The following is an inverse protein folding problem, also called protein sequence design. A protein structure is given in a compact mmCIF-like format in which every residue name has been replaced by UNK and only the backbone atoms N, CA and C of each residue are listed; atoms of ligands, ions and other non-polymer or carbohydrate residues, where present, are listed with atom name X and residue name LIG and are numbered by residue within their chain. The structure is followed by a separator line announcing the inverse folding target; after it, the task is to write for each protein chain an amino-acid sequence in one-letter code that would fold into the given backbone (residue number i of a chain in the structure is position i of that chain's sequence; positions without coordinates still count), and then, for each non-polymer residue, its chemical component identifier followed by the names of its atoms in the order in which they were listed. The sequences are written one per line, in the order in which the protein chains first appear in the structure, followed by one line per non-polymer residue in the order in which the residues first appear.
data_IF_452016974929
#
_entry.id   IF_452016974929
#
_cell.length_a   1.000
_cell.length_b   1.000
_cell.length_c   1.000
_cell.angle_alpha   90.00
_cell.angle_beta   90.00
_cell.angle_gamma   90.00
#
_symmetry.space_group_name_H-M   'P 1'
#
loop_
_entity.id
_entity.type
_entity.pdbx_description
1 polymer ?
#
# COMPACT_ATOMS: atom_id res chain seq x y z
N UNK A 1 -0.26 19.91 13.91
CA UNK A 1 -0.96 19.06 13.30
C UNK A 1 -2.22 18.47 14.27
N UNK A 2 -2.91 17.28 13.79
CA UNK A 2 -3.29 16.23 15.15
C UNK A 2 -2.42 14.83 14.71
N UNK A 3 -2.75 14.52 15.94
CA UNK A 3 -1.96 12.70 15.82
C UNK A 3 -2.55 12.20 15.36
N UNK A 4 -2.86 12.12 13.57
CA UNK A 4 -3.38 11.11 12.58
C UNK A 4 -3.06 11.37 11.37
N UNK A 5 -2.51 10.14 10.76
CA UNK A 5 -2.50 10.34 9.47
C UNK A 5 -3.99 10.14 8.83
N UNK A 6 -4.10 10.68 7.91
CA UNK A 6 -5.74 10.48 7.25
C UNK A 6 -5.85 9.82 6.06
N UNK A 7 -4.73 10.18 5.44
CA UNK A 7 -4.51 10.02 3.73
C UNK A 7 -3.22 8.99 3.58
N UNK A 8 -3.07 7.92 3.04
CA UNK A 8 -1.73 7.36 2.20
C UNK A 8 -1.59 7.29 0.80
N UNK A 9 -0.89 7.86 0.50
CA UNK A 9 -0.81 7.96 -1.03
C UNK A 9 0.01 6.94 -1.81
N UNK A 10 -0.16 6.04 -2.49
CA UNK A 10 1.07 5.38 -2.97
C UNK A 10 1.08 5.57 -4.74
N UNK A 11 2.15 5.79 -5.16
CA UNK A 11 2.96 5.86 -6.40
C UNK A 11 2.31 4.42 -7.04
N UNK A 12 1.75 4.73 -8.32
CA UNK A 12 1.85 3.65 -8.68
C UNK A 12 1.99 4.17 -10.43
N UNK A 13 2.38 2.67 -11.11
CA UNK A 13 2.88 2.75 -12.56
C UNK A 13 0.96 2.36 -13.64
N UNK A 14 0.57 1.69 -13.16
CA UNK A 14 -1.17 0.80 -13.45
C UNK A 14 -1.39 0.44 -12.60
N UNK A 15 -3.13 1.34 -12.77
CA UNK A 15 -4.36 1.21 -12.10
C UNK A 15 -4.50 -0.70 -11.70
N UNK A 16 -4.53 -0.79 -12.36
CA UNK A 16 -5.47 -2.26 -12.84
C UNK A 16 -4.30 -3.26 -12.11
N UNK A 17 -3.36 -2.99 -12.60
CA UNK A 17 -2.47 -4.06 -11.90
C UNK A 17 -2.09 -3.93 -10.33
N UNK A 18 -2.33 -2.69 -9.72
CA UNK A 18 -2.34 -1.95 -8.38
C UNK A 18 -3.48 -2.29 -7.53
N UNK A 19 -4.64 -2.13 -8.00
CA UNK A 19 -6.37 -2.60 -7.65
C UNK A 19 -6.37 -3.94 -7.91
N UNK A 20 -5.89 -4.64 -8.30
CA UNK A 20 -5.67 -6.24 -8.38
C UNK A 20 -5.11 -7.32 -7.33
N UNK A 21 -4.21 -6.69 -7.60
CA UNK A 21 -2.96 -6.70 -6.27
C UNK A 21 -3.83 -6.66 -4.67
N UNK A 22 -4.21 -5.24 -4.59
CA UNK A 22 -4.78 -5.02 -3.68
C UNK A 22 -6.17 -6.06 -2.95
N UNK A 23 -6.72 -5.91 -4.18
CA UNK A 23 -7.76 -6.80 -3.82
C UNK A 23 -7.67 -8.14 -3.69
N UNK A 24 -7.08 -8.94 -4.62
CA UNK A 24 -6.45 -9.80 -3.81
C UNK A 24 -5.88 -9.99 -2.65
N UNK A 25 -5.73 -9.20 -1.84
CA UNK A 25 -5.31 -9.31 -0.53
C UNK A 25 -6.73 -8.85 0.50
N UNK A 26 -7.67 -8.77 -0.02
CA UNK A 26 -8.78 -8.65 0.79
C UNK A 26 -9.41 -6.88 1.08
N UNK A 27 -8.55 -5.69 0.21
CA UNK A 27 -9.20 -4.95 0.21
C UNK A 27 -10.15 -4.57 -0.69
N UNK A 28 -11.61 -3.33 -0.20
CA UNK A 28 -12.09 -3.04 -1.36
C UNK A 28 -11.97 -1.86 -1.74
N UNK A 29 -12.35 -1.77 -3.26
CA UNK A 29 -12.65 -0.05 -3.65
C UNK A 29 -13.27 -0.49 -4.70
N UNK A 30 -14.04 0.87 -5.08
CA UNK A 30 -14.96 1.47 -6.25
C UNK A 30 -14.18 0.97 -7.45
N UNK A 31 -12.55 0.89 -7.26
CA UNK A 31 -11.90 1.23 -8.56
C UNK A 31 -11.52 2.68 -9.11
N UNK A 32 -11.35 2.44 -10.05
CA UNK A 32 -10.82 4.12 -10.76
C UNK A 32 -11.77 5.54 -10.60
N UNK A 33 -11.77 6.18 -9.76
CA UNK A 33 -12.48 7.60 -9.99
C UNK A 33 -12.20 8.79 -10.18
N UNK A 34 -13.05 9.93 -10.82
CA UNK A 34 -12.29 11.05 -10.74
C UNK A 34 -11.87 11.71 -12.06
N UNK A 35 -12.10 10.23 -13.55
CA UNK A 35 -11.45 10.41 -14.39
C UNK A 35 -12.11 11.38 -15.43
N UNK A 36 -13.02 12.51 -14.95
CA UNK A 36 -13.12 13.10 -15.87
C UNK A 36 -12.23 14.60 -15.62
N UNK A 37 -11.24 14.58 -14.84
CA UNK A 37 -10.28 15.52 -14.26
C UNK A 37 -8.82 14.96 -15.35
N UNK A 38 -8.78 15.63 -16.73
CA UNK A 38 -7.99 14.99 -17.33
C UNK A 38 -6.32 15.35 -16.99
N UNK A 39 -6.34 16.68 -16.24
CA UNK A 39 -4.90 17.24 -16.08
C UNK A 39 -4.23 17.76 -17.68
N UNK A 40 -3.04 18.38 -17.37
CA UNK A 40 -2.23 18.96 -18.17
C UNK A 40 -0.99 18.84 -17.41
N UNK A 41 -0.01 19.58 -18.42
CA UNK A 41 1.30 19.45 -18.24
C UNK A 41 1.91 20.05 -16.97
N UNK A 42 0.84 21.14 -16.24
CA UNK A 42 0.80 21.25 -15.31
C UNK A 42 0.21 21.22 -13.66
N UNK A 43 -1.14 20.76 -14.32
CA UNK A 43 -2.19 20.26 -13.19
C UNK A 43 -2.30 19.06 -13.38
N UNK A 44 -2.52 18.15 -12.06
CA UNK A 44 -2.56 16.99 -12.24
C UNK A 44 -3.58 16.06 -12.55
N UNK A 45 -3.91 15.27 -13.01
CA UNK A 45 -5.03 14.69 -13.68
C UNK A 45 -5.60 14.22 -11.89
N UNK A 46 -6.80 13.33 -12.25
CA UNK A 46 -8.21 13.50 -10.70
C UNK A 46 -7.96 12.08 -10.66
N UNK A 47 -7.84 11.34 -11.65
CA UNK A 47 -8.14 9.83 -11.55
C UNK A 47 -7.03 9.40 -10.63
N UNK A 48 -8.09 8.68 -9.32
CA UNK A 48 -7.38 7.88 -8.77
C UNK A 48 -8.33 6.56 -7.79
N UNK A 49 -7.55 5.83 -7.47
CA UNK A 49 -7.96 4.58 -6.95
C UNK A 49 -7.91 4.80 -5.37
N UNK A 50 -9.51 4.75 -4.48
CA UNK A 50 -8.97 4.56 -2.73
C UNK A 50 -10.21 3.04 -2.58
N UNK A 51 -8.90 3.08 -1.11
CA UNK A 51 -9.40 1.91 -0.21
C UNK A 51 -9.43 3.06 0.81
N UNK A 52 -10.99 2.41 1.45
CA UNK A 52 -11.33 3.12 2.70
C UNK A 52 -11.41 2.51 4.03
N UNK A 53 -10.20 2.31 4.52
CA UNK A 53 -9.85 1.37 5.53
C UNK A 53 -10.71 1.53 6.90
N UNK A 54 -10.76 0.36 7.90
CA UNK A 54 -11.11 0.44 9.08
C UNK A 54 -10.57 1.71 9.77
N UNK A 55 -11.26 2.57 10.89
CA UNK A 55 -10.69 3.53 11.77
C UNK A 55 -10.65 5.00 10.56
N UNK A 56 -11.22 4.71 9.66
CA UNK A 56 -11.09 6.24 9.13
C UNK A 56 -10.03 6.67 8.05
N UNK A 57 -9.14 5.73 7.69
CA UNK A 57 -7.89 6.61 6.88
C UNK A 57 -8.20 6.17 5.37
N UNK A 58 -7.90 6.03 4.39
CA UNK A 58 -7.77 6.36 3.06
C UNK A 58 -6.48 5.78 2.70
N UNK A 59 -6.37 4.63 1.96
CA UNK A 59 -4.91 4.32 1.40
C UNK A 59 -5.39 4.56 -0.44
N UNK A 60 -4.93 5.59 -1.14
CA UNK A 60 -5.03 5.93 -2.32
C UNK A 60 -4.05 5.57 -3.14
N UNK A 61 -4.15 5.09 -4.43
CA UNK A 61 -3.31 4.71 -4.93
C UNK A 61 -3.50 6.04 -6.66
N UNK A 62 -2.28 6.50 -6.97
CA UNK A 62 -2.49 7.56 -7.84
C UNK A 62 -1.05 7.80 -9.13
N UNK A 63 -1.16 7.60 -10.29
CA UNK A 63 -0.02 7.19 -11.03
C UNK A 63 1.27 8.10 -10.21
N UNK A 64 2.31 7.65 -10.57
CA UNK A 64 3.41 7.92 -10.61
C UNK A 64 3.98 9.73 -10.48
N UNK A 65 3.65 9.76 -12.09
CA UNK A 65 3.65 10.94 -12.44
C UNK A 65 2.50 12.45 -12.56
N UNK A 66 1.46 11.94 -11.95
CA UNK A 66 0.71 12.70 -11.43
C UNK A 66 0.96 13.15 -10.02
N UNK A 67 1.35 12.09 -9.18
CA UNK A 67 1.64 12.77 -7.41
C UNK A 67 2.82 13.25 -7.93
N UNK A 68 3.86 13.06 -8.26
CA UNK A 68 4.81 13.98 -8.71
C UNK A 68 5.05 15.16 -9.36
N UNK A 69 4.37 15.57 -10.23
CA UNK A 69 3.57 17.03 -10.57
C UNK A 69 2.46 17.67 -9.31
N UNK A 70 1.48 16.84 -9.05
CA UNK A 70 1.10 17.26 -7.69
C UNK A 70 1.66 18.00 -6.66
N UNK A 71 2.82 17.16 -5.90
CA UNK A 71 3.88 17.49 -5.06
C UNK A 71 4.65 18.23 -5.56
N UNK A 72 5.04 18.76 -6.85
CA UNK A 72 6.20 19.78 -7.48
C UNK A 72 7.72 19.06 -6.93
N UNK A 73 7.50 17.76 -7.13
CA UNK A 73 8.55 17.10 -7.45
C UNK A 73 9.31 15.81 -8.10
N UNK A 74 10.55 15.85 -8.33
CA UNK A 74 10.95 14.69 -9.65
C UNK A 74 10.42 13.33 -9.20
N UNK A 75 9.82 12.69 -10.23
CA UNK A 75 9.33 11.30 -9.86
C UNK A 75 10.38 10.52 -9.52
N UNK A 76 10.37 9.53 -8.28
CA UNK A 76 11.36 8.94 -8.12
C UNK A 76 11.20 6.83 -8.49
N UNK A 77 12.27 6.46 -8.27
CA UNK A 77 11.96 5.10 -8.94
C UNK A 77 10.96 4.09 -7.77
N UNK A 78 10.32 3.50 -8.76
CA UNK A 78 9.11 2.71 -8.46
C UNK A 78 10.14 1.40 -7.33
N UNK A 79 10.04 2.39 -6.16
CA UNK A 79 10.70 1.08 -4.64
C UNK A 79 10.81 2.15 -3.63
N UNK A 80 10.08 2.14 -2.77
CA UNK A 80 9.77 2.55 -1.17
C UNK A 80 10.92 2.07 -0.03
N UNK A 81 12.33 2.26 0.26
CA UNK A 81 13.23 2.02 0.94
C UNK A 81 13.19 2.84 2.29
N UNK A 82 12.67 3.62 2.59
CA UNK A 82 12.92 4.33 4.16
C UNK A 82 11.76 4.60 4.84
N UNK A 83 10.97 3.96 4.82
CA UNK A 83 9.45 3.68 5.50
C UNK A 83 8.66 2.05 5.03
N UNK A 84 8.14 1.94 5.95
CA UNK A 84 7.07 0.95 5.50
C UNK A 84 5.69 1.04 6.36
N UNK A 85 4.43 0.23 5.51
CA UNK A 85 3.52 0.63 6.27
C UNK A 85 3.02 -1.27 7.42
N UNK A 86 2.86 -0.75 8.55
CA UNK A 86 2.35 -2.07 9.07
C UNK A 86 1.30 -2.75 9.03
N UNK A 87 0.62 -3.79 9.31
CA UNK A 87 -0.58 -4.61 9.68
C UNK A 87 -0.28 -5.43 10.46
N UNK A 88 -1.38 -4.92 11.70
CA UNK A 88 -0.96 -6.07 12.78
C UNK A 88 -2.38 -7.49 12.90
N UNK A 89 -1.84 -8.42 12.69
CA UNK A 89 -3.15 -9.27 12.67
C UNK A 89 -2.82 -10.04 13.69
N UNK A 90 -4.21 -11.34 14.20
CA UNK A 90 -4.67 -11.64 15.66
C UNK A 90 -3.04 -12.50 16.20
N UNK A 91 -3.14 -13.44 15.04
CA UNK A 91 -2.47 -14.46 15.10
C UNK A 91 -1.44 -14.65 14.08
N UNK A 92 -0.14 -15.63 15.11
CA UNK A 92 0.97 -16.39 13.80
C UNK A 92 0.29 -16.31 12.48
N UNK A 93 -0.42 -17.39 12.34
CA UNK A 93 -1.11 -17.91 11.54
C UNK A 93 -1.28 -17.24 10.46
N UNK A 94 -2.23 -16.00 11.00
CA UNK A 94 -2.51 -15.02 9.57
C UNK A 94 -1.22 -14.12 9.10
N UNK A 95 -0.71 -14.04 9.57
CA UNK A 95 0.90 -13.30 9.41
C UNK A 95 1.31 -14.21 8.09
N UNK A 96 1.44 -16.30 8.33
CA UNK A 96 2.17 -17.15 7.23
C UNK A 96 0.94 -16.86 6.07
N UNK A 97 -0.41 -16.72 6.45
CA UNK A 97 -1.94 -17.10 5.75
C UNK A 97 -1.48 -15.51 4.71
N UNK A 98 -1.52 -14.71 4.98
CA UNK A 98 -1.48 -12.63 4.17
C UNK A 98 -0.15 -12.94 3.41
N UNK A 99 0.90 -13.27 4.05
CA UNK A 99 2.39 -13.63 2.99
C UNK A 99 1.88 -14.24 2.63
N UNK A 100 1.58 -15.75 2.39
CA UNK A 100 1.59 -16.62 1.07
C UNK A 100 0.59 -16.09 0.00
N UNK A 101 -0.37 -15.15 0.63
CA UNK A 101 -1.61 -14.48 -0.83
C UNK A 101 -0.86 -13.51 -1.11
N UNK A 102 -0.38 -13.14 -0.59
CA UNK A 102 0.72 -11.71 -0.97
C UNK A 102 1.54 -12.20 -2.45
N UNK A 103 2.11 -13.53 -2.05
CA UNK A 103 3.52 -14.20 -2.40
C UNK A 103 2.20 -14.75 -4.10
N UNK A 104 1.05 -15.10 -3.77
CA UNK A 104 0.43 -16.07 -4.78
C UNK A 104 0.12 -14.42 -5.74
N UNK A 105 -0.06 -13.63 -5.31
CA UNK A 105 -0.57 -12.19 -6.05
C UNK A 105 0.70 -11.42 -6.91
N UNK A 106 1.94 -11.92 -6.68
CA UNK A 106 3.33 -11.99 -7.62
C UNK A 106 4.13 -11.41 -6.63
N UNK A 107 3.93 -10.81 -5.18
CA UNK A 107 4.66 -10.39 -4.38
C UNK A 107 5.73 -10.87 -3.97
N UNK A 108 6.88 -10.21 -4.01
CA UNK A 108 8.48 -10.91 -3.35
C UNK A 108 8.13 -10.74 -1.85
N UNK A 109 8.72 -11.86 -1.01
CA UNK A 109 8.30 -12.00 -0.03
C UNK A 109 9.69 -12.22 1.11
N UNK A 110 10.02 -11.19 2.50
CA UNK A 110 10.83 -12.26 2.88
C UNK A 110 10.82 -13.38 3.76
N UNK A 111 11.60 -13.85 4.26
CA UNK A 111 11.63 -15.02 5.29
C UNK A 111 10.79 -14.16 6.70
N UNK A 112 9.93 -15.19 7.30
CA UNK A 112 9.57 -14.95 8.51
C UNK A 112 10.86 -14.67 9.54
N UNK A 113 10.31 -13.88 10.87
CA UNK A 113 11.41 -13.94 11.93
C UNK A 113 10.67 -13.84 12.84
N UNK A 114 10.70 -14.44 13.78
CA UNK A 114 10.62 -14.48 15.26
C UNK A 114 11.43 -13.33 15.82
N UNK A 115 10.58 -12.25 16.86
CA UNK A 115 11.16 -11.45 17.02
C UNK A 115 11.39 -11.23 18.67
N UNK A 116 11.53 -9.87 19.49
CA UNK A 116 11.98 -10.07 20.78
C UNK A 116 10.24 -9.83 21.50
N UNK A 117 9.59 -10.33 22.62
CA UNK A 117 8.61 -10.40 22.45
C UNK A 117 7.82 -10.74 21.96
N UNK A 118 7.86 -11.87 21.50
CA UNK A 118 6.61 -13.11 20.71
C UNK A 118 6.62 -12.56 19.38
N UNK A 119 6.76 -11.01 19.27
CA UNK A 119 6.90 -10.85 17.96
C UNK A 119 6.85 -11.43 16.49
N UNK A 120 5.95 -11.60 15.30
CA UNK A 120 6.77 -12.55 14.50
C UNK A 120 5.81 -11.59 13.32
N UNK A 121 6.94 -11.67 12.45
CA UNK A 121 6.69 -10.62 11.34
C UNK A 121 7.27 -11.40 9.77
N UNK A 122 6.58 -10.66 9.18
CA UNK A 122 7.59 -10.60 7.88
C UNK A 122 7.10 -9.60 6.71
N UNK A 123 7.62 -9.26 5.35
CA UNK A 123 7.49 -8.04 4.61
C UNK A 123 7.08 -8.79 3.43
N UNK A 124 6.55 -8.00 2.97
CA UNK A 124 6.47 -7.82 0.90
C UNK A 124 6.51 -6.50 0.33
N UNK A 125 6.60 -6.91 -1.28
CA UNK A 125 6.56 -5.50 -1.58
C UNK A 125 5.42 -5.77 -2.88
N UNK A 126 4.90 -4.29 -2.66
CA UNK A 126 3.46 -4.51 -3.48
C UNK A 126 4.08 -4.94 -4.79
N UNK A 127 3.67 -4.43 -6.27
CA UNK A 127 3.95 -4.47 -7.72
C UNK A 127 4.68 -3.29 -8.10
N UNK A 128 3.84 -2.02 -7.33
CA UNK A 128 5.28 -1.14 -7.44
C UNK A 128 6.23 -0.84 -6.39
N UNK A 129 6.70 -1.53 -5.63
CA UNK A 129 7.95 -1.47 -4.83
C UNK A 129 7.28 -1.15 -3.74
N UNK A 130 6.04 -0.72 -2.79
CA UNK A 130 6.46 -0.69 -1.63
C UNK A 130 6.14 -1.46 -0.65
N UNK A 131 6.75 -1.10 0.45
CA UNK A 131 6.79 -2.43 1.14
C UNK A 131 6.42 -2.16 2.85
N UNK A 132 5.63 -3.70 3.00
CA UNK A 132 4.16 -3.74 4.11
C UNK A 132 5.36 -4.92 4.90
N UNK A 133 4.70 -4.58 6.25
CA UNK A 133 5.24 -5.86 7.28
C UNK A 133 3.85 -6.05 7.73
N UNK A 134 3.86 -7.61 7.70
CA UNK A 134 2.76 -7.99 8.41
C UNK A 134 2.78 -8.77 10.39
N UNK A 135 2.60 -8.41 10.60
CA UNK A 135 2.92 -8.49 12.00
C UNK A 135 1.97 -9.11 12.84
N UNK A 136 2.50 -10.48 13.84
CA UNK A 136 1.25 -10.56 15.19
C UNK A 136 2.27 -9.69 16.22
N UNK A 137 1.63 -9.22 16.82
CA UNK A 137 2.75 -9.01 18.16
C UNK A 137 1.20 -9.26 19.22
N UNK A 138 1.39 -10.29 20.03
CA UNK A 138 0.67 -10.90 21.34
C UNK A 138 0.64 -9.65 22.37
N UNK A 139 1.19 -8.26 22.47
CA UNK A 139 1.18 -7.38 23.32
C UNK A 139 0.31 -5.91 22.60
N UNK A 140 0.28 -6.25 21.32
CA UNK A 140 -0.79 -5.23 20.94
C UNK A 140 -2.18 -5.40 21.40
#
# INVERSE_FOLDING_TARGET
MKARIHVITLAVADFERALAFYRALGLQSAGVTATEFAGDDTHPAGAIVMFHLDGGQILSLYPRSELAKDAGIAPGPARSGEFSLGHIVATRQEVDTLLAKAKAAGAPVTELHDRPWGIYSGYFRDPDGHLWEIIHNPNA
#
